data_IF_713147968387
#
_entry.id   IF_713147968387
#
_cell.length_a   1.000
_cell.length_b   1.000
_cell.length_c   1.000
_cell.angle_alpha   90.00
_cell.angle_beta   90.00
_cell.angle_gamma   90.00
#
_symmetry.space_group_name_H-M   'P 1'
#
loop_
_entity.id
_entity.type
_entity.pdbx_description
1 polymer ?
#
# COMPACT_ATOMS: atom_id res chain seq x y z
N UNK A 1 -1.50 -10.09 15.81
CA UNK A 1 -1.03 -9.65 14.83
C UNK A 1 -2.06 -9.87 13.51
N UNK A 2 -2.27 -9.12 12.82
CA UNK A 2 -3.09 -8.88 11.43
C UNK A 2 -2.31 -9.40 10.33
N UNK A 3 -2.24 -10.68 9.66
CA UNK A 3 -2.18 -11.11 8.75
C UNK A 3 -2.60 -10.82 7.56
N UNK A 4 -2.49 -10.36 7.02
CA UNK A 4 -2.69 -9.81 5.29
C UNK A 4 -2.00 -10.21 4.42
N UNK A 5 -2.81 -10.58 3.35
CA UNK A 5 -2.75 -11.71 2.46
C UNK A 5 -3.18 -10.69 0.58
N UNK A 6 -1.73 -10.63 -0.15
CA UNK A 6 -2.16 -10.12 -1.58
C UNK A 6 -3.32 -11.03 -2.39
N UNK A 7 -4.41 -10.13 -2.84
CA UNK A 7 -5.71 -10.80 -3.14
C UNK A 7 -5.77 -10.96 -4.25
N UNK A 8 -5.33 -12.34 -5.13
CA UNK A 8 -4.69 -12.68 -6.40
C UNK A 8 -5.79 -12.60 -7.88
N UNK A 9 -6.79 -12.48 -7.20
CA UNK A 9 -7.80 -11.28 -8.27
C UNK A 9 -7.50 -10.04 -8.46
N UNK A 10 -6.87 -9.40 -7.77
CA UNK A 10 -6.53 -7.84 -7.94
C UNK A 10 -5.03 -7.65 -8.65
N UNK A 11 -4.13 -8.53 -7.89
CA UNK A 11 -2.95 -8.97 -8.64
C UNK A 11 -2.91 -8.37 -10.01
N UNK A 12 -2.46 -6.97 -10.34
CA UNK A 12 -1.79 -6.71 -11.50
C UNK A 12 -0.54 -8.19 -12.50
N UNK A 13 -0.87 -8.06 -13.64
CA UNK A 13 -0.12 -9.32 -14.14
C UNK A 13 1.13 -9.17 -14.36
N UNK A 14 2.18 -8.47 -13.96
CA UNK A 14 3.29 -7.94 -14.16
C UNK A 14 3.57 -7.71 -12.70
N UNK A 15 3.17 -8.32 -11.41
CA UNK A 15 3.32 -8.15 -10.16
C UNK A 15 3.90 -10.13 -10.01
N UNK A 16 4.51 -9.93 -9.60
CA UNK A 16 4.94 -11.76 -9.00
C UNK A 16 4.89 -11.67 -7.09
N UNK A 17 4.35 -12.47 -6.91
CA UNK A 17 4.46 -12.90 -5.47
C UNK A 17 5.35 -14.02 -5.62
N UNK A 18 5.58 -14.04 -4.39
CA UNK A 18 6.95 -15.10 -3.68
C UNK A 18 6.42 -15.12 -2.35
N UNK A 19 7.34 -16.34 -1.60
CA UNK A 19 7.60 -16.09 -0.12
C UNK A 19 5.92 -16.63 0.30
N UNK A 20 5.33 -17.49 -0.27
CA UNK A 20 3.73 -17.84 0.09
C UNK A 20 3.35 -16.34 -0.32
N UNK A 21 2.88 -15.41 -1.03
CA UNK A 21 3.02 -14.76 -1.31
C UNK A 21 2.91 -13.69 -0.22
N UNK A 22 4.04 -13.72 0.29
CA UNK A 22 4.40 -12.29 1.41
C UNK A 22 4.95 -11.50 0.63
N UNK A 23 6.17 -11.60 -0.49
CA UNK A 23 6.96 -10.70 -0.97
C UNK A 23 6.28 -10.25 -2.69
N UNK A 24 5.95 -9.08 -2.57
CA UNK A 24 5.53 -8.69 -3.63
C UNK A 24 6.95 -8.13 -4.53
N UNK A 25 6.37 -8.36 -5.98
CA UNK A 25 8.05 -8.08 -6.90
C UNK A 25 7.18 -7.09 -8.41
N UNK A 26 7.89 -6.47 -9.06
CA UNK A 26 7.58 -6.30 -10.39
C UNK A 26 8.18 -7.82 -11.47
N UNK A 27 7.64 -7.69 -12.00
CA UNK A 27 8.41 -8.97 -13.29
C UNK A 27 8.59 -7.94 -14.57
N UNK A 28 9.02 -8.58 -15.23
CA UNK A 28 9.50 -8.39 -16.80
C UNK A 28 8.29 -8.92 -17.41
N UNK A 29 8.15 -10.19 -16.63
CA UNK A 29 7.13 -11.41 -17.80
C UNK A 29 5.68 -10.91 -17.05
N UNK A 30 5.15 -11.28 -17.75
CA UNK A 30 3.36 -11.43 -17.21
C UNK A 30 2.96 -12.87 -16.61
N UNK A 31 2.65 -12.66 -15.59
CA UNK A 31 2.08 -13.74 -14.62
C UNK A 31 0.43 -13.99 -14.99
N UNK A 32 0.57 -15.57 -14.96
CA UNK A 32 -0.42 -16.51 -15.58
C UNK A 32 -1.94 -16.34 -14.77
N UNK A 33 -2.22 -14.92 -13.97
CA UNK A 33 -3.42 -14.80 -13.49
C UNK A 33 -4.65 -14.68 -14.52
N UNK A 34 -5.79 -15.54 -13.95
CA UNK A 34 -6.90 -15.21 -14.67
C UNK A 34 -6.99 -14.23 -14.80
N UNK A 35 -8.47 -13.66 -15.97
CA UNK A 35 -8.66 -12.13 -15.84
C UNK A 35 -9.76 -12.04 -15.12
N UNK A 36 -10.12 -10.92 -14.55
CA UNK A 36 -10.69 -10.80 -13.64
C UNK A 36 -11.37 -9.49 -13.75
N UNK A 37 -12.67 -9.02 -13.28
CA UNK A 37 -12.65 -7.45 -13.09
C UNK A 37 -12.52 -6.75 -11.99
N UNK A 38 -12.11 -7.22 -11.22
CA UNK A 38 -11.33 -6.81 -9.78
C UNK A 38 -9.59 -6.26 -10.22
N UNK A 39 -9.07 -7.00 -11.34
CA UNK A 39 -7.48 -6.64 -11.57
C UNK A 39 -7.41 -5.46 -12.27
N UNK A 40 -6.11 -5.31 -11.41
CA UNK A 40 -5.60 -4.08 -12.11
C UNK A 40 -5.02 -3.74 -13.29
N UNK A 41 -4.76 -2.86 -13.65
CA UNK A 41 -3.83 -2.95 -15.09
C UNK A 41 -2.21 -1.96 -15.07
N UNK A 42 -2.19 -1.43 -13.86
CA UNK A 42 -1.21 -0.92 -12.79
C UNK A 42 -0.35 -2.00 -12.51
N UNK A 43 0.98 -1.76 -12.11
CA UNK A 43 1.64 -3.11 -11.40
C UNK A 43 1.26 -2.97 -9.41
N UNK A 44 0.10 -3.09 -9.32
CA UNK A 44 -1.00 -2.59 -8.02
C UNK A 44 -1.38 -3.90 -7.34
N UNK A 45 -1.75 -4.45 -6.36
CA UNK A 45 -2.28 -4.88 -6.04
C UNK A 45 -3.33 -4.77 -4.54
N UNK A 46 -4.56 -4.96 -4.11
CA UNK A 46 -4.89 -5.05 -2.75
C UNK A 46 -4.90 -6.24 -1.99
N UNK A 47 -4.60 -6.16 -0.51
CA UNK A 47 -5.12 -7.03 0.18
C UNK A 47 -6.39 -7.67 0.34
N UNK A 48 -6.51 -9.22 0.86
CA UNK A 48 -8.06 -9.28 0.45
C UNK A 48 -8.74 -8.99 1.97
N UNK A 49 -8.22 -9.32 3.14
CA UNK A 49 -8.70 -8.69 4.44
C UNK A 49 -8.45 -7.38 4.29
N UNK A 50 -10.18 -6.89 5.34
CA UNK A 50 -9.85 -5.07 5.51
C UNK A 50 -9.12 -5.55 6.72
N UNK A 51 -8.93 -4.11 6.83
CA UNK A 51 -8.51 -3.57 8.98
C UNK A 51 -10.01 -3.23 9.46
N UNK A 52 -9.93 -3.81 10.10
CA UNK A 52 -10.66 -3.97 11.51
C UNK A 52 -10.51 -3.30 12.98
N UNK A 53 -11.09 -2.27 13.34
CA UNK A 53 -10.78 -1.71 14.50
C UNK A 53 -9.52 -0.51 14.75
N UNK A 54 -8.51 -1.30 15.45
CA UNK A 54 -7.38 -0.35 15.32
C UNK A 54 -6.44 -1.89 14.51
N UNK A 55 -5.60 -1.40 14.02
CA UNK A 55 -4.67 -2.53 13.35
C UNK A 55 -3.26 -1.95 13.38
N UNK A 56 -1.83 -2.69 13.07
CA UNK A 56 -0.80 -2.21 13.07
C UNK A 56 -0.62 -3.70 12.08
N UNK A 57 0.40 -3.31 11.29
CA UNK A 57 1.27 -4.07 10.89
C UNK A 57 2.42 -3.70 9.97
N UNK A 58 3.63 -4.48 9.83
CA UNK A 58 5.07 -3.68 9.13
C UNK A 58 4.89 -4.46 7.85
N UNK A 59 6.17 -3.78 6.63
CA UNK A 59 6.25 -4.14 5.86
C UNK A 59 7.83 -3.74 5.60
N UNK A 60 8.60 -4.70 4.81
CA UNK A 60 9.65 -4.19 4.55
C UNK A 60 9.61 -3.86 3.04
N UNK A 61 10.23 -2.76 2.23
CA UNK A 61 9.89 -2.30 1.48
C UNK A 61 11.75 -1.63 0.45
N UNK A 62 11.68 -2.17 -0.31
CA UNK A 62 13.32 -1.71 -1.20
C UNK A 62 12.73 -0.61 -2.89
N UNK A 63 13.69 0.16 -3.26
CA UNK A 63 12.81 1.03 -4.43
C UNK A 63 11.69 1.74 -4.37
N UNK A 64 10.86 1.75 -5.47
CA UNK A 64 10.11 2.53 -5.60
C UNK A 64 8.17 2.29 -5.24
N UNK A 65 7.88 2.07 -4.37
CA UNK A 65 7.07 1.70 -4.00
C UNK A 65 5.47 2.70 -3.64
N UNK A 66 4.35 1.89 -3.67
CA UNK A 66 3.38 2.18 -2.76
C UNK A 66 2.66 1.68 -1.79
N UNK A 67 2.55 2.65 -0.65
CA UNK A 67 1.69 1.62 0.39
C UNK A 67 0.75 2.30 0.32
N UNK A 68 -0.50 1.89 0.78
CA UNK A 68 -1.83 2.42 0.80
C UNK A 68 -3.10 1.71 1.84
N UNK A 69 -4.06 2.19 2.09
CA UNK A 69 -5.08 1.84 2.46
C UNK A 69 -6.27 2.21 1.85
N UNK A 70 -6.99 1.99 1.29
CA UNK A 70 -7.87 2.48 0.60
C UNK A 70 -9.48 1.44 0.46
N UNK A 71 -10.23 2.34 0.18
CA UNK A 71 -11.52 1.39 -0.30
C UNK A 71 -11.40 0.73 -1.54
N UNK A 72 -12.66 -0.57 -1.25
CA UNK A 72 -12.70 -1.73 -2.34
C UNK A 72 -13.50 -0.79 -3.56
N UNK A 73 -14.00 0.15 -3.52
CA UNK A 73 -14.59 0.36 -4.43
C UNK A 73 -13.68 1.66 -5.63
N UNK A 74 -12.40 1.63 -5.63
CA UNK A 74 -11.39 2.16 -5.78
C UNK A 74 -11.37 1.70 -7.67
N UNK A 75 -10.93 2.28 -8.42
CA UNK A 75 -10.92 1.82 -9.51
C UNK A 75 -9.71 1.21 -9.25
N UNK A 76 -9.99 -0.08 -10.95
CA UNK A 76 -8.89 -1.08 -10.87
C UNK A 76 -8.35 -0.85 -12.44
N UNK A 77 -8.86 0.30 -12.89
CA UNK A 77 -8.56 0.33 -14.39
C UNK A 77 -8.78 2.13 -14.23
N UNK A 78 -7.17 2.63 -15.75
CA UNK A 78 -7.46 3.69 -16.12
C UNK A 78 -5.78 4.25 -15.11
N UNK A 79 -5.64 5.35 -15.06
CA UNK A 79 -4.23 6.13 -15.05
C UNK A 79 -3.82 5.83 -13.23
N UNK A 80 -3.04 6.53 -12.13
CA UNK A 80 -2.60 6.12 -11.53
C UNK A 80 -3.07 7.22 -10.42
N UNK A 81 -3.80 8.24 -10.85
CA UNK A 81 -4.64 9.05 -10.04
C UNK A 81 -6.28 8.62 -10.19
N UNK A 82 -6.63 7.34 -10.87
CA UNK A 82 -7.93 7.11 -11.08
C UNK A 82 -8.00 5.86 -9.93
N UNK A 83 -6.84 5.26 -9.70
CA UNK A 83 -6.53 3.61 -9.14
C UNK A 83 -5.96 3.79 -7.72
N UNK A 84 -5.40 2.93 -7.31
CA UNK A 84 -4.89 2.93 -6.18
C UNK A 84 -3.71 4.34 -6.00
N UNK A 85 -3.63 5.27 -4.76
CA UNK A 85 -3.35 6.27 -4.33
C UNK A 85 -3.94 7.55 -5.51
N UNK A 86 -5.40 7.29 -5.89
CA UNK A 86 -6.32 8.64 -6.20
C UNK A 86 -6.82 8.58 -5.10
N UNK A 87 -8.10 9.27 -5.67
CA UNK A 87 -9.24 9.69 -4.33
C UNK A 87 -10.05 8.66 -3.33
N UNK A 88 -9.56 7.47 -3.34
CA UNK A 88 -10.47 6.82 -2.33
C UNK A 88 -9.24 6.07 -1.58
N UNK A 89 -8.19 6.72 -1.79
CA UNK A 89 -6.97 5.64 -0.70
C UNK A 89 -6.07 7.02 -0.37
N UNK A 90 -5.26 6.27 0.47
CA UNK A 90 -4.58 7.37 2.11
C UNK A 90 -2.84 6.20 1.15
N UNK A 91 -2.11 7.45 0.61
CA UNK A 91 -0.83 6.35 -0.22
C UNK A 91 0.30 7.15 0.68
N UNK A 92 1.14 6.36 1.41
CA UNK A 92 2.77 6.75 1.17
C UNK A 92 3.85 6.13 0.32
N UNK A 93 4.22 7.00 -0.55
CA UNK A 93 4.87 6.70 -2.07
C UNK A 93 6.16 6.92 -1.29
N UNK A 94 7.09 5.93 -1.46
CA UNK A 94 8.45 5.63 -1.11
C UNK A 94 9.19 5.34 -2.08
N UNK A 95 10.10 6.61 -2.52
CA UNK A 95 11.49 6.83 -3.14
C UNK A 95 12.50 6.58 -2.15
N UNK A 96 13.65 5.90 -2.92
CA UNK A 96 14.99 6.04 -2.38
C UNK A 96 15.41 6.91 -1.57
N UNK A 97 15.05 8.11 -2.25
CA UNK A 97 15.64 9.26 -1.37
C UNK A 97 14.02 10.22 -1.31
N UNK A 98 13.02 9.86 -1.29
CA UNK A 98 11.76 10.96 -1.11
C UNK A 98 10.75 10.25 -0.83
N UNK A 99 9.75 10.86 0.26
CA UNK A 99 8.59 9.95 0.61
C UNK A 99 7.56 11.32 0.00
N UNK A 100 6.49 11.24 0.11
CA UNK A 100 5.03 11.41 -0.56
C UNK A 100 4.17 11.11 0.00
N UNK A 101 3.22 11.57 0.78
CA UNK A 101 1.47 11.16 1.07
C UNK A 101 0.93 11.61 -0.54
N UNK A 102 -0.44 11.05 -0.67
CA UNK A 102 -0.90 11.47 -1.56
C UNK A 102 -1.98 10.67 -1.09
N UNK A 103 -3.23 12.00 -1.46
CA UNK A 103 -4.74 11.00 -1.10
C UNK A 103 -5.40 12.54 -1.92
N UNK A 104 -6.76 12.28 -2.46
CA UNK A 104 -7.43 13.08 -2.84
C UNK A 104 -7.07 14.30 -3.81
N UNK A 105 -6.11 13.14 -5.06
CA UNK A 105 -5.19 14.06 -5.94
C UNK A 105 -4.23 14.83 -5.47
N UNK A 106 -4.09 15.40 -4.30
CA UNK A 106 -3.27 15.77 -3.36
C UNK A 106 -2.19 15.11 -3.27
N UNK A 107 -0.87 16.17 -3.71
CA UNK A 107 0.47 15.53 -3.00
C UNK A 107 1.34 15.88 -1.89
N UNK A 108 1.69 15.91 -0.70
CA UNK A 108 2.02 16.36 0.35
C UNK A 108 3.93 15.67 0.24
N UNK A 109 4.70 16.93 -0.21
CA UNK A 109 5.91 16.08 0.32
C UNK A 109 6.39 16.17 1.56
N UNK A 110 6.91 14.68 1.91
CA UNK A 110 7.35 14.75 3.43
C UNK A 110 8.70 15.05 3.79
N UNK A 111 9.24 15.38 5.21
CA UNK A 111 10.47 15.56 5.70
C UNK A 111 11.20 13.97 5.61
N UNK A 112 12.43 14.09 4.84
CA UNK A 112 12.97 12.76 4.79
C UNK A 112 14.34 12.49 5.70
N UNK A 113 13.31 11.80 6.81
CA UNK A 113 14.12 11.42 8.27
C UNK A 113 14.48 10.11 8.25
N UNK A 114 14.03 9.15 7.24
CA UNK A 114 14.08 7.58 7.63
C UNK A 114 15.30 6.74 6.71
N UNK A 115 15.77 6.56 7.60
CA UNK A 115 17.15 5.38 6.88
C UNK A 115 16.79 4.24 6.76
N UNK A 116 15.59 3.72 7.23
CA UNK A 116 14.80 2.10 7.40
C UNK A 116 14.08 2.07 6.28
N UNK A 117 14.10 1.00 5.99
CA UNK A 117 13.30 0.43 4.91
C UNK A 117 12.12 -0.40 5.39
N UNK A 118 11.83 -0.64 6.89
CA UNK A 118 10.64 -1.54 7.34
C UNK A 118 9.70 0.33 7.82
N UNK A 119 8.32 -0.06 7.23
CA UNK A 119 7.29 0.96 7.84
C UNK A 119 6.03 0.44 8.77
N UNK A 120 5.91 0.82 9.30
CA UNK A 120 4.69 0.43 10.19
C UNK A 120 3.44 1.62 9.69
N UNK A 121 2.59 0.69 9.58
CA UNK A 121 0.99 1.28 9.58
C UNK A 121 0.00 0.65 10.30
N UNK A 122 -0.55 2.31 10.94
CA UNK A 122 -1.13 2.22 12.06
C UNK A 122 -2.58 2.67 11.71
N UNK A 123 -3.41 2.29 11.85
CA UNK A 123 -5.05 2.88 11.47
C UNK A 123 -5.67 2.22 12.76
N UNK A 124 -6.51 3.52 13.06
CA UNK A 124 -7.59 3.55 14.34
C UNK A 124 -9.11 3.87 13.50
N UNK A 125 -9.92 2.95 13.10
CA UNK A 125 -11.08 3.44 11.97
C UNK A 125 -11.84 4.04 13.02
N UNK A 126 -12.09 3.90 14.28
CA UNK A 126 -13.28 4.18 15.46
C UNK A 126 -12.70 5.86 15.38
N UNK A 127 -11.25 6.32 15.64
CA UNK A 127 -10.67 7.55 15.70
C UNK A 127 -10.32 8.13 14.75
N UNK A 128 -10.51 7.34 13.32
CA UNK A 128 -10.40 8.35 11.94
C UNK A 128 -9.15 8.39 11.81
N UNK A 129 -8.23 7.84 12.64
CA UNK A 129 -6.47 7.70 11.69
C UNK A 129 -5.88 6.59 11.37
N UNK A 130 -4.86 7.57 10.69
CA UNK A 130 -3.49 6.55 9.95
C UNK A 130 -2.33 6.86 10.21
N UNK A 131 -1.97 6.62 10.81
CA UNK A 131 -0.65 6.74 10.76
C UNK A 131 0.64 5.88 9.91
N UNK A 132 1.59 6.05 9.89
CA UNK A 132 2.83 5.38 8.80
C UNK A 132 3.95 6.09 9.65
N UNK A 133 4.85 4.79 9.82
CA UNK A 133 6.13 4.95 10.64
C UNK A 133 7.42 4.62 10.24
N UNK A 134 8.33 5.14 10.40
CA UNK A 134 9.60 4.17 9.85
C UNK A 134 9.77 3.39 11.22
N UNK A 135 10.54 2.40 11.06
CA UNK A 135 10.90 1.37 12.12
C UNK A 135 12.28 0.36 11.72
N UNK A 136 13.24 1.10 12.83
CA UNK A 136 14.38 0.37 13.02
C UNK A 136 14.33 0.13 14.43
N UNK A 137 15.19 0.14 15.24
CA UNK A 137 15.72 0.07 16.58
C UNK A 137 14.48 0.82 17.42
N UNK A 138 14.20 1.96 17.06
CA UNK A 138 13.08 3.23 17.08
C UNK A 138 12.30 2.87 16.30
N UNK A 139 11.13 3.57 16.90
CA UNK A 139 10.03 3.93 15.89
C UNK A 139 9.66 5.72 15.61
N UNK A 140 9.58 6.05 14.68
CA UNK A 140 9.43 7.32 14.04
C UNK A 140 8.75 7.69 13.68
N UNK A 141 7.92 8.57 13.75
CA UNK A 141 6.56 8.86 12.78
C UNK A 141 6.64 9.74 11.82
N UNK A 142 6.46 9.47 10.42
CA UNK A 142 6.30 9.69 9.04
C UNK A 142 5.61 10.75 9.05
N UNK A 143 4.04 10.42 8.83
CA UNK A 143 3.17 10.65 8.67
C UNK A 143 1.43 10.56 9.31
N UNK A 144 0.47 11.19 9.61
CA UNK A 144 -0.33 11.23 10.38
C UNK A 144 -1.62 11.56 9.76
N UNK A 145 -2.72 11.40 9.27
CA UNK A 145 -3.87 11.83 8.61
C UNK A 145 -5.00 11.54 9.97
N UNK A 146 -5.60 12.72 9.99
CA UNK A 146 -6.99 12.20 10.43
C UNK A 146 -8.03 12.44 9.72
N UNK A 147 -8.89 11.60 9.92
CA UNK A 147 -10.37 11.80 8.45
C UNK A 147 -11.67 10.40 8.92
N UNK A 148 -12.27 10.56 8.39
CA UNK A 148 -13.82 9.75 8.44
C UNK A 148 -13.96 8.79 7.76
N UNK A 149 -13.24 7.53 8.24
CA UNK A 149 -13.32 6.60 7.34
C UNK A 149 -15.32 6.04 7.06
N UNK A 150 -15.00 5.91 5.89
CA UNK A 150 -16.61 5.77 5.56
C UNK A 150 -17.29 4.78 4.82
N UNK A 151 -15.97 3.23 5.21
CA UNK A 151 -16.12 2.06 4.36
C UNK A 151 -15.06 1.32 4.93
N UNK A 152 -15.17 0.03 4.57
CA UNK A 152 -14.07 -1.16 5.40
C UNK A 152 -12.87 -0.48 4.66
N UNK A 153 -11.56 -0.72 4.91
CA UNK A 153 -10.17 0.16 4.19
C UNK A 153 -9.58 -1.57 4.04
N UNK A 154 -8.43 -1.84 2.52
CA UNK A 154 -8.15 -2.70 2.69
C UNK A 154 -6.39 -2.49 2.53
N UNK A 155 -5.83 -2.86 2.66
CA UNK A 155 -4.00 -2.33 2.26
C UNK A 155 -4.02 -2.73 1.26
N UNK A 156 -2.84 -2.21 0.75
CA UNK A 156 -2.67 -2.45 -0.64
C UNK A 156 -1.43 -1.74 -1.41
N UNK A 157 -0.50 -2.05 -2.36
CA UNK A 157 1.05 -2.01 -2.83
C UNK A 157 0.62 -1.64 -4.10
N UNK A 158 1.35 -0.50 -4.27
CA UNK A 158 1.92 -0.25 -5.73
C UNK A 158 3.55 -0.51 -5.80
N UNK A 159 4.31 -1.73 -6.96
CA UNK A 159 5.80 -1.67 -6.92
C UNK A 159 6.08 -1.53 -8.24
N UNK A 160 6.70 -0.24 -8.82
CA UNK A 160 7.22 0.18 -10.17
C UNK A 160 9.17 -0.55 -10.26
N UNK A 161 9.86 -0.21 -9.10
CA UNK A 161 11.30 -0.71 -9.29
C UNK A 161 11.50 -0.70 -7.68
N UNK A 162 11.51 -2.14 -7.38
CA UNK A 162 11.46 -2.25 -6.08
C UNK A 162 10.82 -3.52 -5.50
N UNK A 163 10.59 -4.07 -4.03
CA UNK A 163 9.73 -5.20 -3.50
C UNK A 163 9.24 -4.65 -2.38
N UNK A 164 7.90 -5.45 -1.84
CA UNK A 164 7.27 -5.37 -0.70
C UNK A 164 7.10 -6.37 -0.22
N UNK A 165 7.45 -7.17 0.99
CA UNK A 165 7.38 -7.87 1.76
C UNK A 165 6.56 -7.64 3.44
N UNK A 166 5.50 -8.59 3.54
CA UNK A 166 4.45 -8.34 4.56
C UNK A 166 5.21 -9.18 5.40
N UNK A 167 5.51 -8.55 6.41
CA UNK A 167 5.77 -9.14 8.02
C UNK A 167 4.95 -9.98 8.51
#
# INVERSE_FOLDING_TARGET
SHQFTPDLNTVNKRIRLSENNRVITRADTVQSYPDHPDRFDLPKVLCRESVCGRCYWEIECSGDVDISVSYKSISRKGSDNECLCGHQSWCLNCYPDRYFFKHNNTVTDLPVTSTSRRIGVYVDVSAGTLSFYSVSDTMSLIHTVQTTFTQPLYPGFGVYHGSVKLC
#
